data_IF_495970586196
#
_entry.id   IF_495970586196
#
_cell.length_a   1.000
_cell.length_b   1.000
_cell.length_c   1.000
_cell.angle_alpha   90.00
_cell.angle_beta   90.00
_cell.angle_gamma   90.00
#
_symmetry.space_group_name_H-M   'P 1'
#
loop_
_entity.id
_entity.type
_entity.pdbx_description
1 polymer ?
#
# COMPACT_ATOMS: atom_id res chain seq x y z
N UNK A 1 9.46 -14.01 9.08
CA UNK A 1 8.24 -13.71 8.69
C UNK A 1 7.76 -12.95 9.94
N UNK A 2 7.92 -13.49 11.47
CA UNK A 2 7.58 -12.20 12.42
C UNK A 2 8.22 -11.57 12.44
N UNK A 3 8.96 -11.08 12.12
CA UNK A 3 10.43 -10.12 12.04
C UNK A 3 9.71 -8.81 11.34
N UNK A 4 9.13 -9.40 9.98
CA UNK A 4 8.46 -8.52 8.88
C UNK A 4 7.25 -8.12 9.60
N UNK A 5 6.37 -9.03 10.26
CA UNK A 5 4.75 -8.48 10.80
C UNK A 5 4.88 -7.79 12.04
N UNK A 6 6.21 -7.79 12.98
CA UNK A 6 6.50 -7.22 13.70
C UNK A 6 6.80 -5.45 13.60
N UNK A 7 7.68 -5.53 12.10
CA UNK A 7 8.12 -4.54 11.77
C UNK A 7 6.71 -3.78 11.45
N UNK A 8 5.53 -4.67 10.66
CA UNK A 8 4.93 -3.73 10.03
C UNK A 8 3.71 -3.47 11.18
N UNK A 9 3.83 -3.71 12.18
CA UNK A 9 2.57 -3.46 13.54
C UNK A 9 3.56 -2.14 14.08
N UNK A 10 4.65 -1.70 13.54
CA UNK A 10 5.08 -0.53 14.36
C UNK A 10 4.37 0.60 13.68
N UNK A 11 3.79 0.66 12.66
CA UNK A 11 3.48 1.70 11.23
C UNK A 11 2.03 1.40 11.78
N UNK A 12 1.34 0.92 12.42
CA UNK A 12 -0.43 0.97 13.01
C UNK A 12 -0.42 2.45 13.38
N UNK A 13 -1.68 2.75 13.20
CA UNK A 13 -2.29 4.05 13.39
C UNK A 13 -1.40 4.74 13.06
N UNK A 14 -0.36 4.82 11.94
CA UNK A 14 0.53 6.09 11.43
C UNK A 14 -0.43 6.75 10.20
N UNK A 15 -0.18 8.06 10.71
CA UNK A 15 -0.36 9.71 9.36
C UNK A 15 0.68 8.98 8.37
N UNK A 16 0.12 9.18 7.10
CA UNK A 16 0.75 9.03 5.63
C UNK A 16 1.01 10.29 5.44
N UNK A 17 2.34 10.95 5.25
CA UNK A 17 2.76 12.14 4.97
C UNK A 17 3.16 12.41 3.84
N UNK A 18 3.72 11.11 3.28
CA UNK A 18 4.05 11.56 1.71
C UNK A 18 3.69 9.90 1.09
N UNK A 19 3.24 9.99 -0.43
CA UNK A 19 3.11 8.51 -1.30
C UNK A 19 3.87 9.08 -2.56
N UNK A 20 4.80 8.28 -2.59
CA UNK A 20 5.45 8.75 -3.99
C UNK A 20 5.17 7.52 -4.88
N UNK A 21 4.81 7.12 -6.48
CA UNK A 21 4.38 6.27 -6.90
C UNK A 21 5.30 6.21 -8.16
N UNK A 22 6.80 5.51 -8.12
CA UNK A 22 8.15 6.02 -9.45
C UNK A 22 8.32 4.43 -10.05
N UNK A 23 7.50 4.73 -11.63
CA UNK A 23 6.69 3.41 -12.33
C UNK A 23 9.04 3.51 -12.85
N UNK A 24 9.53 4.27 -13.41
CA UNK A 24 10.83 3.93 -13.53
C UNK A 24 11.75 3.56 -12.82
N UNK A 25 11.46 3.85 -11.08
CA UNK A 25 12.35 2.78 -10.55
C UNK A 25 11.68 1.37 -9.80
N UNK A 26 10.71 1.29 -10.14
CA UNK A 26 9.78 0.13 -9.77
C UNK A 26 9.50 0.12 -8.52
N UNK A 27 9.02 1.11 -8.04
CA UNK A 27 8.69 1.51 -6.27
C UNK A 27 7.83 2.16 -5.74
N UNK A 28 7.16 1.80 -4.73
CA UNK A 28 6.47 2.68 -4.36
C UNK A 28 7.24 3.20 -2.38
N UNK A 29 7.00 4.68 -2.34
CA UNK A 29 7.50 5.23 -0.88
C UNK A 29 6.48 6.29 -0.15
N UNK A 30 6.92 5.54 1.27
CA UNK A 30 5.62 6.13 2.03
C UNK A 30 6.72 6.59 3.31
N UNK A 31 5.87 8.03 3.37
CA UNK A 31 6.93 8.98 4.82
C UNK A 31 5.65 8.43 6.11
N UNK A 32 5.59 7.62 7.03
CA UNK A 32 5.05 7.62 8.22
C UNK A 32 5.06 8.27 8.93
N UNK A 33 4.22 9.04 10.00
CA UNK A 33 4.54 9.28 11.75
C UNK A 33 3.73 9.03 12.18
N UNK A 34 4.10 8.24 13.27
CA UNK A 34 3.05 7.48 14.33
C UNK A 34 3.63 7.86 15.62
N UNK A 35 2.16 8.33 16.46
CA UNK A 35 2.55 9.09 17.63
C UNK A 35 2.79 8.11 18.65
N UNK A 36 3.63 7.94 19.59
CA UNK A 36 3.21 7.03 20.81
C UNK A 36 4.04 8.21 22.35
N UNK A 37 3.25 7.78 23.13
CA UNK A 37 3.47 8.34 24.67
C UNK A 37 4.17 10.04 24.19
N UNK A 38 3.59 11.03 23.50
CA UNK A 38 4.07 11.94 22.94
C UNK A 38 5.34 12.10 22.45
N UNK A 39 5.92 10.83 21.75
CA UNK A 39 6.95 11.28 20.85
C UNK A 39 6.59 10.89 19.30
N UNK A 40 7.19 11.70 18.62
CA UNK A 40 6.40 11.43 17.02
C UNK A 40 7.94 10.80 16.49
N UNK A 41 7.50 9.41 16.15
CA UNK A 41 8.57 8.79 15.66
C UNK A 41 7.82 8.76 13.73
N UNK A 42 8.99 8.72 12.57
CA UNK A 42 9.27 8.82 11.73
C UNK A 42 9.40 7.52 10.92
N UNK A 43 8.98 7.17 9.61
CA UNK A 43 9.27 5.91 9.45
C UNK A 43 9.44 5.97 7.77
N UNK A 44 10.26 5.30 7.01
CA UNK A 44 10.69 5.43 5.47
C UNK A 44 10.36 4.06 5.25
N UNK A 45 8.99 4.24 4.48
CA UNK A 45 8.76 2.76 3.94
C UNK A 45 8.74 2.51 2.54
N UNK A 46 9.35 1.60 1.84
CA UNK A 46 10.19 1.45 0.53
C UNK A 46 9.59 -0.15 -0.01
N UNK A 47 8.87 0.16 -0.59
CA UNK A 47 8.58 -1.33 -1.62
C UNK A 47 8.95 -1.32 -3.02
N UNK A 48 10.04 -2.11 -3.18
CA UNK A 48 10.81 -2.27 -3.96
C UNK A 48 10.38 -3.30 -5.03
N UNK A 49 10.83 -3.29 -6.32
CA UNK A 49 10.64 -4.24 -7.58
C UNK A 49 8.94 -4.33 -7.73
N UNK A 50 8.32 -3.13 -7.56
CA UNK A 50 7.15 -3.38 -7.88
C UNK A 50 6.69 -3.51 -9.09
N UNK A 51 5.90 -4.64 -9.67
CA UNK A 51 5.57 -5.06 -10.79
C UNK A 51 3.82 -4.32 -10.85
N UNK A 52 2.98 -4.63 -9.86
CA UNK A 52 1.37 -4.02 -10.04
C UNK A 52 1.48 -3.10 -9.03
N UNK A 53 0.36 -2.34 -8.72
CA UNK A 53 -0.59 -2.36 -7.89
C UNK A 53 -2.33 -1.49 -8.36
N UNK A 54 -2.62 -1.78 -7.32
CA UNK A 54 -4.37 -1.50 -7.42
C UNK A 54 -4.74 -0.81 -6.58
N UNK A 55 -5.40 0.59 -6.80
CA UNK A 55 -6.28 1.33 -5.42
C UNK A 55 -7.44 1.49 -5.74
N UNK A 56 -8.12 1.50 -4.26
CA UNK A 56 -9.46 1.26 -3.96
C UNK A 56 -9.88 2.33 -3.68
N UNK A 57 -10.68 3.35 -3.73
CA UNK A 57 -10.89 4.28 -2.93
C UNK A 57 -12.71 4.23 -2.75
N UNK A 58 -12.52 3.40 -1.46
CA UNK A 58 -13.60 2.79 -0.32
C UNK A 58 -14.14 1.72 -1.47
N UNK A 59 -15.43 1.11 -1.22
CA UNK A 59 -16.04 -0.58 -1.45
C UNK A 59 -17.25 0.18 -2.68
N UNK A 60 -17.88 -0.88 -3.12
CA UNK A 60 -19.18 -0.78 -4.18
C UNK A 60 -19.23 0.64 -4.76
N UNK A 61 -20.17 1.48 -5.01
CA UNK A 61 -20.10 2.26 -5.91
C UNK A 61 -19.68 3.66 -5.12
N UNK A 62 -19.63 3.79 -3.58
CA UNK A 62 -18.78 4.56 -3.22
C UNK A 62 -17.28 4.94 -3.20
N UNK A 63 -17.12 4.04 -4.32
CA UNK A 63 -16.04 4.16 -4.75
C UNK A 63 -15.61 5.48 -6.04
N UNK A 64 -16.77 6.10 -6.32
CA UNK A 64 -16.34 7.55 -6.99
C UNK A 64 -16.81 8.91 -6.12
N UNK A 65 -17.26 8.41 -5.35
CA UNK A 65 -17.40 9.59 -4.34
C UNK A 65 -16.50 10.01 -3.34
N UNK A 66 -15.63 10.78 -3.89
CA UNK A 66 -14.48 11.04 -3.74
C UNK A 66 -15.07 12.67 -2.85
N UNK A 67 -14.48 12.95 -1.66
CA UNK A 67 -14.42 13.83 -0.80
C UNK A 67 -13.45 14.27 -1.32
N UNK A 68 -13.52 16.13 -1.62
CA UNK A 68 -12.41 17.44 -1.87
C UNK A 68 -11.77 17.56 -0.89
N UNK A 69 -10.14 17.84 -1.57
CA UNK A 69 -9.54 17.72 -0.34
C UNK A 69 -9.96 19.16 0.14
N UNK A 70 -9.49 18.91 1.74
CA UNK A 70 -9.44 20.06 2.52
C UNK A 70 -8.08 20.33 3.51
N UNK A 71 -7.81 21.79 3.06
CA UNK A 71 -6.49 21.59 4.48
C UNK A 71 -6.61 21.23 5.76
N UNK A 72 -5.71 20.24 6.34
CA UNK A 72 -5.35 19.36 7.20
C UNK A 72 -6.00 18.15 7.11
N UNK A 73 -6.65 17.85 6.10
CA UNK A 73 -7.24 16.15 5.97
C UNK A 73 -5.69 15.60 5.74
N UNK A 74 -5.66 13.81 6.19
CA UNK A 74 -4.58 13.44 6.28
C UNK A 74 -5.08 11.68 5.90
N UNK A 75 -4.12 11.00 5.95
CA UNK A 75 -4.12 9.94 5.50
C UNK A 75 -3.76 9.00 6.67
N UNK A 76 -4.95 8.47 7.27
CA UNK A 76 -4.34 7.25 8.16
C UNK A 76 -4.04 5.83 7.62
N UNK A 77 -2.90 4.95 7.95
CA UNK A 77 -2.73 3.57 7.90
C UNK A 77 -3.62 2.60 8.69
N UNK A 78 -4.18 2.52 8.24
CA UNK A 78 -5.20 1.73 9.69
C UNK A 78 -4.06 -0.13 9.28
N UNK A 79 -3.79 -0.66 8.58
CA UNK A 79 -3.17 -1.33 8.34
C UNK A 79 -2.45 -1.59 7.42
N UNK A 80 -1.60 -2.59 7.56
CA UNK A 80 -0.30 -3.01 6.33
C UNK A 80 -0.53 -4.68 7.00
N UNK A 81 -1.06 -5.79 5.71
CA UNK A 81 -0.39 -6.88 5.53
C UNK A 81 0.41 -7.27 4.43
N UNK A 82 1.25 -8.42 5.29
CA UNK A 82 1.80 -9.48 4.19
C UNK A 82 1.48 -10.63 3.87
N UNK A 83 1.21 -11.49 3.13
CA UNK A 83 0.29 -12.37 2.12
C UNK A 83 1.61 -12.79 1.52
N UNK A 84 2.29 -13.82 2.00
CA UNK A 84 3.61 -14.67 1.06
C UNK A 84 2.75 -15.28 -0.04
N UNK A 85 2.22 -15.86 -0.06
CA UNK A 85 1.38 -16.58 -1.37
C UNK A 85 0.20 -15.21 -1.99
N UNK A 86 0.62 -14.06 -2.02
CA UNK A 86 -0.75 -13.26 -2.66
C UNK A 86 -1.93 -13.42 -1.94
N UNK A 87 -2.99 -12.24 -2.51
CA UNK A 87 -4.31 -12.66 -2.18
C UNK A 87 -4.85 -13.19 -3.03
N UNK A 88 -4.15 -13.69 -4.02
CA UNK A 88 -5.47 -14.01 -4.87
C UNK A 88 -5.02 -12.73 -6.41
N UNK A 89 -5.88 -13.67 -7.74
CA UNK A 89 -5.58 -12.93 -8.72
C UNK A 89 -6.27 -11.82 -8.74
N UNK A 90 -5.78 -10.41 -9.76
CA UNK A 90 -6.68 -9.23 -9.66
C UNK A 90 -6.16 -9.23 -11.30
N UNK A 91 -7.52 -9.17 -11.68
CA UNK A 91 -7.73 -9.62 -13.71
C UNK A 91 -8.19 -8.10 -13.36
N UNK A 92 -7.91 -7.74 -15.05
CA UNK A 92 -8.76 -6.85 -15.76
C UNK A 92 -9.72 -7.55 -17.02
N UNK A 93 -10.47 -7.61 -16.47
CA UNK A 93 -11.60 -7.65 -17.12
C UNK A 93 -11.93 -6.88 -18.39
N UNK A 94 -12.25 -6.96 -19.99
CA UNK A 94 -12.88 -5.88 -20.55
C UNK A 94 -13.80 -7.12 -21.58
N UNK A 95 -15.00 -6.10 -22.06
CA UNK A 95 -16.10 -6.62 -22.67
C UNK A 95 -15.49 -6.74 -24.11
N UNK A 96 -14.59 -6.03 -24.70
CA UNK A 96 -14.38 -5.48 -25.82
C UNK A 96 -12.74 -5.53 -26.24
N UNK A 97 -12.10 -5.45 -25.01
CA UNK A 97 -10.76 -5.57 -25.42
C UNK A 97 -10.29 -6.91 -24.63
N UNK A 98 -9.71 -8.02 -25.65
CA UNK A 98 -9.42 -9.25 -25.70
C UNK A 98 -8.04 -9.33 -24.64
N UNK A 99 -7.06 -8.63 -25.10
CA UNK A 99 -5.51 -8.20 -24.74
C UNK A 99 -5.48 -8.08 -22.70
N UNK A 100 -6.59 -7.22 -22.13
CA UNK A 100 -6.59 -7.49 -21.11
C UNK A 100 -6.30 -8.53 -19.75
N UNK A 101 -7.05 -9.68 -20.47
CA UNK A 101 -7.08 -11.03 -19.75
C UNK A 101 -5.55 -10.96 -19.18
N UNK A 102 -4.38 -10.94 -20.19
CA UNK A 102 -2.95 -11.10 -20.51
C UNK A 102 -2.48 -10.29 -19.11
N UNK A 103 -2.89 -9.29 -18.16
CA UNK A 103 -2.96 -8.28 -17.06
C UNK A 103 -3.10 -8.76 -16.12
N UNK A 104 -2.42 -9.46 -15.40
CA UNK A 104 -2.46 -9.96 -13.72
C UNK A 104 -1.69 -9.79 -12.41
N UNK A 105 -1.67 -9.38 -11.66
CA UNK A 105 -1.32 -9.55 -10.08
C UNK A 105 -1.55 -9.76 -9.36
N UNK A 106 -0.59 -10.22 -8.36
CA UNK A 106 -1.35 -10.95 -7.02
C UNK A 106 -0.57 -10.37 -5.94
N UNK A 107 -1.19 -9.19 -5.55
CA UNK A 107 -0.70 -8.44 -4.25
C UNK A 107 -0.27 -9.39 -3.16
N UNK A 108 1.11 -9.04 -2.73
CA UNK A 108 1.05 -9.72 -1.96
C UNK A 108 1.40 -8.33 -0.47
N UNK A 109 1.64 -7.49 -0.75
CA UNK A 109 1.25 -6.24 0.32
C UNK A 109 -0.34 -5.42 0.37
N UNK A 110 -1.00 -5.64 1.19
CA UNK A 110 -1.93 -4.65 1.77
C UNK A 110 -2.23 -3.59 2.45
N UNK A 111 -2.03 -2.21 2.20
CA UNK A 111 -2.40 -1.23 3.23
C UNK A 111 -3.74 -0.93 3.32
N UNK A 112 -4.10 -0.90 4.07
CA UNK A 112 -5.65 -0.51 4.67
C UNK A 112 -5.37 1.31 4.83
N UNK A 113 -6.08 1.97 4.06
CA UNK A 113 -5.91 3.70 4.62
C UNK A 113 -7.23 4.20 4.67
N UNK A 114 -7.63 4.15 5.86
CA UNK A 114 -9.35 4.38 6.28
C UNK A 114 -10.26 3.30 5.43
N UNK A 115 -11.36 4.07 4.71
CA UNK A 115 -11.78 2.97 3.72
C UNK A 115 -11.32 2.62 2.47
N UNK A 116 -9.88 3.15 1.98
CA UNK A 116 -9.20 2.44 1.08
C UNK A 116 -8.66 1.70 1.01
N UNK A 117 -8.07 0.78 -0.01
CA UNK A 117 -7.14 -0.42 0.11
C UNK A 117 -5.75 0.15 -0.92
N UNK A 118 -5.13 0.06 -0.74
CA UNK A 118 -3.62 -0.04 -1.93
C UNK A 118 -2.85 -1.56 -1.85
N UNK A 119 -3.43 -2.17 -2.85
CA UNK A 119 -2.64 -3.38 -3.34
C UNK A 119 -1.42 -3.37 -3.89
N UNK A 120 -0.49 -3.99 -3.60
CA UNK A 120 0.77 -3.82 -4.46
C UNK A 120 1.31 -5.58 -4.13
N UNK A 121 2.00 -5.55 -5.47
CA UNK A 121 2.51 -6.74 -5.49
C UNK A 121 4.50 -6.14 -5.59
N UNK A 122 4.70 -6.79 -4.80
CA UNK A 122 6.18 -6.35 -4.92
C UNK A 122 7.66 -7.54 -4.62
N UNK A 123 8.61 -7.09 -4.53
CA UNK A 123 9.93 -7.70 -4.41
C UNK A 123 10.12 -8.03 -3.13
N UNK A 124 10.42 -6.83 -2.56
CA UNK A 124 10.51 -6.52 -0.71
C UNK A 124 10.15 -5.27 -0.43
N UNK A 125 10.16 -5.26 0.93
CA UNK A 125 9.98 -3.75 1.90
C UNK A 125 11.01 -3.82 2.32
N UNK A 126 11.56 -2.40 2.45
CA UNK A 126 12.32 -1.77 3.06
C UNK A 126 11.55 -0.96 4.37
N UNK A 127 11.94 -0.86 5.75
CA UNK A 127 11.56 -0.05 6.47
C UNK A 127 13.04 0.38 7.32
N UNK A 128 13.15 2.13 7.12
CA UNK A 128 14.19 2.83 7.83
C UNK A 128 15.57 2.21 7.09
N UNK A 129 15.37 1.88 5.79
CA UNK A 129 16.54 0.95 5.66
C UNK A 129 16.86 -0.33 5.35
N UNK A 130 16.00 -0.90 6.36
CA UNK A 130 15.92 -2.52 6.70
C UNK A 130 14.90 -2.93 5.41
N UNK A 131 16.03 -3.80 5.12
CA UNK A 131 14.71 -4.76 3.72
C UNK A 131 14.39 -6.12 4.32
N UNK A 132 13.32 -6.42 3.87
CA UNK A 132 12.63 -7.69 4.23
C UNK A 132 12.12 -8.11 2.72
N UNK A 133 12.35 -9.43 2.49
CA UNK A 133 12.19 -10.38 0.89
C UNK A 133 10.74 -10.68 1.10
N UNK A 134 9.65 -10.24 0.33
CA UNK A 134 8.41 -11.02 0.39
C UNK A 134 8.84 -12.57 -0.28
#
# INVERSE_FOLDING_TARGET
MSELIETLNLLWAGSIKRIDFNLLKHSISLDIEVIENASVLKYEVIFEGVSAYFFSNNEGDERLQIEPYDEGDYLELTSIHYIKEGIGNIIIESQREKWTKNWYASANFVLEIWSSYLFIEAKSLSVNGRTFKA
#
